data_IF_341333495822
#
_entry.id   IF_341333495822
#
_cell.length_a   1.000
_cell.length_b   1.000
_cell.length_c   1.000
_cell.angle_alpha   90.00
_cell.angle_beta   90.00
_cell.angle_gamma   90.00
#
_symmetry.space_group_name_H-M   'P 1'
#
loop_
_entity.id
_entity.type
_entity.pdbx_description
1 polymer ?
#
# COMPACT_ATOMS: atom_id res chain seq x y z
N UNK A 1 16.14 40.58 -32.07
CA UNK A 1 16.03 40.22 -33.25
C UNK A 1 16.76 38.98 -32.91
N UNK A 2 17.08 37.50 -32.86
CA UNK A 2 17.67 36.23 -33.59
C UNK A 2 16.60 35.16 -32.56
N UNK A 3 15.85 33.97 -33.67
CA UNK A 3 14.98 33.16 -33.24
C UNK A 3 15.69 31.97 -34.18
N UNK A 4 15.35 31.06 -33.17
CA UNK A 4 15.24 29.91 -33.04
C UNK A 4 16.99 28.69 -33.51
N UNK A 5 17.25 27.95 -32.97
CA UNK A 5 17.15 26.40 -33.19
C UNK A 5 17.79 25.81 -32.24
N UNK A 6 16.88 24.98 -31.29
CA UNK A 6 16.58 23.60 -31.30
C UNK A 6 17.53 22.34 -32.03
N UNK A 7 18.48 22.17 -31.22
CA UNK A 7 19.09 20.76 -31.20
C UNK A 7 19.96 20.13 -30.51
N UNK A 8 19.96 19.56 -29.07
CA UNK A 8 20.83 19.01 -28.65
C UNK A 8 20.13 18.84 -27.30
N UNK A 9 18.83 17.82 -27.28
CA UNK A 9 19.33 16.20 -27.13
C UNK A 9 18.58 15.48 -27.45
N UNK A 10 19.08 15.07 -28.54
CA UNK A 10 18.42 13.48 -29.29
C UNK A 10 19.09 12.79 -28.48
N UNK A 11 19.39 12.76 -27.33
CA UNK A 11 19.85 10.91 -26.51
C UNK A 11 19.55 10.85 -25.27
N UNK A 12 18.21 10.16 -25.81
CA UNK A 12 17.43 8.78 -24.37
C UNK A 12 16.26 8.67 -25.02
N UNK A 13 16.49 8.16 -26.38
CA UNK A 13 15.66 6.56 -26.55
C UNK A 13 15.32 5.53 -25.72
N UNK A 14 15.90 5.77 -24.22
CA UNK A 14 16.78 3.92 -24.23
C UNK A 14 16.07 3.38 -22.94
N UNK A 15 15.40 4.17 -21.74
CA UNK A 15 14.95 3.69 -20.46
C UNK A 15 13.35 3.50 -20.25
N UNK A 16 12.96 4.28 -21.21
CA UNK A 16 11.55 4.14 -20.92
C UNK A 16 10.00 3.21 -21.94
N UNK A 17 10.84 2.72 -22.79
CA UNK A 17 9.91 1.50 -23.57
C UNK A 17 9.94 0.27 -22.04
N UNK A 18 8.63 0.50 -21.51
CA UNK A 18 7.95 -0.70 -20.65
C UNK A 18 8.12 -1.95 -21.34
N UNK A 19 8.72 -2.52 -21.04
CA UNK A 19 9.21 -3.75 -20.85
C UNK A 19 9.58 -4.67 -19.72
N UNK A 20 9.42 -4.83 -18.40
CA UNK A 20 9.65 -5.62 -17.52
C UNK A 20 8.98 -7.09 -18.21
N UNK A 21 10.00 -7.77 -19.20
CA UNK A 21 9.89 -8.75 -19.44
C UNK A 21 9.47 -10.27 -18.61
N UNK A 22 9.02 -9.95 -18.09
CA UNK A 22 8.79 -11.92 -16.88
C UNK A 22 8.14 -12.83 -18.42
N UNK A 23 8.79 -13.23 -19.18
CA UNK A 23 8.33 -13.60 -19.96
C UNK A 23 7.39 -15.09 -19.58
N UNK A 24 6.66 -14.72 -20.39
CA UNK A 24 5.98 -16.19 -20.44
C UNK A 24 4.67 -16.53 -19.22
N UNK A 25 4.69 -15.82 -17.88
CA UNK A 25 3.87 -16.02 -17.09
C UNK A 25 2.76 -15.49 -16.91
N UNK A 26 0.97 -15.52 -17.32
CA UNK A 26 -0.06 -14.69 -17.02
C UNK A 26 0.65 -13.57 -15.35
N UNK A 27 0.15 -12.61 -15.83
CA UNK A 27 -0.36 -11.45 -14.59
C UNK A 27 -0.88 -12.55 -13.67
N UNK A 28 -0.02 -11.71 -12.12
CA UNK A 28 -0.33 -12.76 -11.29
C UNK A 28 -2.17 -12.06 -10.75
N UNK A 29 -3.08 -13.36 -9.96
CA UNK A 29 -3.96 -12.75 -10.11
C UNK A 29 -4.34 -11.25 -9.09
N UNK A 30 -5.33 -10.61 -9.35
CA UNK A 30 -5.36 -9.64 -8.96
C UNK A 30 -5.96 -9.70 -7.09
N UNK A 31 -6.98 -11.29 -6.63
CA UNK A 31 -6.90 -11.76 -5.54
C UNK A 31 -5.44 -11.86 -4.88
N UNK A 32 -4.58 -12.62 -5.69
CA UNK A 32 -3.32 -13.35 -5.21
C UNK A 32 -2.35 -12.07 -4.74
N UNK A 33 -2.30 -11.24 -5.81
CA UNK A 33 -1.49 -9.86 -5.41
C UNK A 33 -1.96 -9.02 -3.93
N UNK A 34 -3.41 -8.98 -4.54
CA UNK A 34 -4.29 -8.16 -3.23
C UNK A 34 -3.58 -8.72 -1.76
N UNK A 35 -4.37 -10.24 -1.70
CA UNK A 35 -3.73 -10.94 -0.38
C UNK A 35 -2.32 -10.65 -0.05
N UNK A 36 -1.24 -10.76 -1.49
CA UNK A 36 -0.12 -10.80 -0.68
C UNK A 36 0.60 -9.42 -0.23
N UNK A 37 -0.13 -8.60 -0.80
CA UNK A 37 0.24 -6.93 -0.48
C UNK A 37 -0.40 -6.46 0.95
N UNK A 38 -1.38 -7.08 0.97
CA UNK A 38 -2.09 -6.71 2.46
C UNK A 38 -1.63 -7.50 3.20
N UNK A 39 -0.82 -8.45 3.36
CA UNK A 39 -0.56 -9.27 4.13
C UNK A 39 0.98 -8.63 4.45
N UNK A 40 1.91 -8.57 3.84
CA UNK A 40 3.42 -7.70 4.04
C UNK A 40 2.78 -6.31 4.59
N UNK A 41 2.42 -5.81 4.43
CA UNK A 41 2.01 -4.24 4.95
C UNK A 41 0.83 -4.24 6.01
N UNK A 42 0.33 -5.47 6.66
CA UNK A 42 -0.06 -5.74 7.77
C UNK A 42 1.11 -6.21 8.94
N UNK A 43 2.14 -7.11 8.57
CA UNK A 43 2.83 -7.47 9.18
C UNK A 43 3.79 -6.12 9.28
N UNK A 44 3.94 -5.36 8.28
CA UNK A 44 4.57 -4.50 8.74
C UNK A 44 4.13 -3.34 10.07
N UNK A 45 3.03 -3.08 9.38
CA UNK A 45 2.29 -2.15 10.58
C UNK A 45 1.97 -2.81 11.81
N UNK A 46 1.68 -4.40 11.99
CA UNK A 46 1.61 -4.85 13.44
C UNK A 46 3.11 -4.85 14.09
N UNK A 47 4.01 -5.21 13.54
CA UNK A 47 5.48 -5.36 13.94
C UNK A 47 6.08 -3.83 14.39
N UNK A 48 5.24 -2.65 14.05
CA UNK A 48 5.73 -1.11 14.26
C UNK A 48 4.33 -0.89 15.72
N UNK A 49 3.31 -1.33 15.80
CA UNK A 49 2.76 -1.28 16.27
C UNK A 49 2.98 -1.78 17.95
N UNK A 50 3.64 -3.30 18.14
CA UNK A 50 4.55 -3.38 18.73
C UNK A 50 5.17 -2.95 19.99
N UNK A 51 5.43 -1.49 19.74
CA UNK A 51 6.07 -0.35 20.17
C UNK A 51 5.21 0.73 21.00
N UNK A 52 4.37 -0.14 21.15
CA UNK A 52 3.04 0.73 21.90
C UNK A 52 2.24 1.62 21.13
N UNK A 53 2.12 1.22 20.14
CA UNK A 53 0.99 1.43 18.70
C UNK A 53 1.32 2.61 18.05
N UNK A 54 2.92 2.37 17.77
CA UNK A 54 3.84 3.59 17.05
C UNK A 54 3.12 4.01 16.03
N UNK A 55 2.71 3.43 15.03
CA UNK A 55 2.34 3.62 14.24
C UNK A 55 1.29 4.05 14.02
N UNK A 56 -0.20 3.21 14.50
CA UNK A 56 -1.38 3.96 14.73
C UNK A 56 -1.19 5.20 15.64
N UNK A 57 -0.87 5.61 16.41
CA UNK A 57 -0.64 6.87 17.42
C UNK A 57 -0.01 7.90 15.98
N UNK A 58 0.45 7.84 15.12
CA UNK A 58 1.09 8.89 14.43
C UNK A 58 0.38 9.28 12.93
N UNK A 59 -0.95 7.99 12.83
CA UNK A 59 -1.43 8.13 11.54
C UNK A 59 -2.75 7.88 12.05
N UNK A 60 -3.17 7.51 12.80
CA UNK A 60 -5.13 7.39 12.92
C UNK A 60 -5.28 9.15 13.51
N UNK A 61 -6.50 9.21 13.21
CA UNK A 61 -7.33 10.55 14.34
C UNK A 61 -8.25 10.03 15.17
N UNK A 62 -7.17 7.83 15.41
CA UNK A 62 -8.38 7.98 16.72
C UNK A 62 -7.19 8.29 18.17
N UNK A 63 -8.05 8.22 19.26
CA UNK A 63 -7.97 9.12 20.55
C UNK A 63 -6.69 7.88 21.45
N UNK A 64 -5.86 7.85 22.00
CA UNK A 64 -4.85 6.78 22.67
C UNK A 64 -5.32 6.33 23.09
N UNK A 65 -6.58 6.65 24.07
CA UNK A 65 -7.31 5.99 24.54
C UNK A 65 -8.05 4.70 24.14
N UNK A 66 -8.07 4.98 23.13
CA UNK A 66 -8.93 3.44 22.06
C UNK A 66 -7.49 3.10 21.00
N UNK A 67 -6.14 3.10 21.62
CA UNK A 67 -5.56 2.27 20.79
C UNK A 67 -4.76 1.03 22.49
N UNK A 68 -5.30 0.16 22.04
CA UNK A 68 -5.25 -1.25 23.41
C UNK A 68 -5.10 -2.19 22.26
N UNK A 69 -4.77 -3.75 22.90
CA UNK A 69 -4.33 -4.82 22.27
C UNK A 69 -5.85 -5.64 21.88
N UNK A 70 -7.02 -5.38 22.72
CA UNK A 70 -8.28 -6.17 22.66
C UNK A 70 -9.24 -5.27 21.67
N UNK A 71 -8.93 -4.32 20.94
CA UNK A 71 -9.30 -3.41 20.00
C UNK A 71 -8.83 -3.37 18.54
N UNK A 72 -7.70 -4.26 18.50
CA UNK A 72 -6.95 -4.47 17.55
C UNK A 72 -7.27 -4.44 16.00
N UNK A 73 -8.64 -4.99 15.95
CA UNK A 73 -9.55 -4.94 14.67
C UNK A 73 -9.37 -3.46 14.23
N UNK A 74 -10.25 -2.63 15.00
CA UNK A 74 -10.55 -1.32 15.19
C UNK A 74 -9.28 -0.73 14.14
N UNK A 75 -8.00 -0.65 15.03
CA UNK A 75 -6.56 -0.19 14.62
C UNK A 75 -6.34 -0.78 13.13
N UNK A 76 -6.32 -1.78 13.22
CA UNK A 76 -5.97 -2.58 12.43
C UNK A 76 -6.71 -1.74 10.78
N UNK A 77 -8.06 -2.17 11.16
CA UNK A 77 -9.33 -1.48 9.93
C UNK A 77 -8.98 -0.12 9.69
N UNK A 78 -8.06 0.83 10.50
CA UNK A 78 -7.96 2.43 10.30
C UNK A 78 -6.70 2.43 9.30
N UNK A 79 -5.51 1.61 9.76
CA UNK A 79 -4.54 1.14 9.33
C UNK A 79 -4.23 0.37 7.70
N UNK A 80 -5.36 -0.07 7.15
CA UNK A 80 -5.97 -0.64 6.10
C UNK A 80 -6.41 0.22 5.86
N UNK A 81 -6.73 1.08 5.86
CA UNK A 81 -7.71 2.27 5.36
C UNK A 81 -6.68 3.32 4.31
N UNK A 82 -5.77 3.43 5.19
CA UNK A 82 -4.68 4.14 4.49
C UNK A 82 -3.58 3.54 3.85
N UNK A 83 -3.48 2.37 3.90
CA UNK A 83 -2.39 1.07 2.63
C UNK A 83 -3.30 1.27 1.66
N UNK A 84 -4.85 0.49 1.25
CA UNK A 84 -5.52 0.76 0.21
C UNK A 84 -5.20 1.99 -0.54
N UNK A 85 -5.19 3.14 0.30
CA UNK A 85 -5.20 4.88 -0.28
C UNK A 85 -4.04 5.22 -1.28
N UNK A 86 -2.63 4.53 -0.46
CA UNK A 86 -1.58 4.56 -0.95
C UNK A 86 -0.99 3.54 -2.24
N UNK A 87 -2.18 2.28 -2.14
CA UNK A 87 -1.94 1.28 -3.55
C UNK A 87 -2.98 2.35 -4.45
N UNK A 88 -4.13 2.99 -3.96
CA UNK A 88 -4.47 3.69 -5.07
C UNK A 88 -4.15 5.02 -5.58
N UNK A 89 -2.85 5.72 -4.82
CA UNK A 89 -1.98 6.89 -5.12
C UNK A 89 -0.61 6.12 -6.29
N UNK A 90 -0.90 4.97 -5.76
CA UNK A 90 0.60 4.08 -6.55
C UNK A 90 -0.15 3.62 -7.77
N UNK A 91 -1.05 3.46 -8.09
CA UNK A 91 -1.98 3.56 -9.50
C UNK A 91 -2.10 4.28 -10.16
N UNK A 92 -1.60 5.47 -9.60
CA UNK A 92 -1.63 6.39 -11.01
C UNK A 92 -0.17 6.99 -11.26
N UNK A 93 -0.36 7.43 -12.35
CA UNK A 93 1.16 8.03 -12.60
C UNK A 93 1.90 9.31 -12.20
N UNK A 94 1.12 9.98 -11.49
CA UNK A 94 1.89 10.90 -10.72
C UNK A 94 0.50 11.98 -9.36
N UNK A 95 1.14 12.36 -8.66
CA UNK A 95 -0.09 12.87 -7.66
C UNK A 95 -0.67 14.01 -8.21
N UNK A 96 -0.32 14.66 -8.99
CA UNK A 96 -1.34 15.75 -9.72
C UNK A 96 -2.54 14.75 -10.67
N UNK A 97 -2.16 14.01 -10.58
CA UNK A 97 -3.29 13.04 -11.45
C UNK A 97 -4.23 12.18 -10.73
N UNK A 98 -3.57 11.86 -9.26
CA UNK A 98 -4.61 11.48 -8.04
C UNK A 98 -5.01 13.06 -7.30
N UNK A 99 -4.62 13.79 -7.17
CA UNK A 99 -5.40 14.78 -6.97
C UNK A 99 -6.38 15.37 -7.74
N UNK A 100 -6.49 15.35 -9.70
CA UNK A 100 -7.55 16.01 -10.37
C UNK A 100 -8.50 14.39 -10.27
N UNK A 101 -7.89 13.21 -10.16
CA UNK A 101 -8.95 12.38 -10.21
C UNK A 101 -9.90 12.50 -8.71
N UNK A 102 -9.30 12.74 -7.47
CA UNK A 102 -10.12 13.00 -5.93
C UNK A 102 -10.96 14.37 -6.35
N UNK A 103 -10.60 15.33 -7.25
CA UNK A 103 -11.19 16.62 -7.20
C UNK A 103 -12.40 16.50 -8.23
N UNK A 104 -12.35 15.44 -9.53
CA UNK A 104 -13.22 15.05 -9.95
C UNK A 104 -14.46 14.36 -9.74
N UNK A 105 -14.51 13.15 -8.32
CA UNK A 105 -15.04 12.34 -7.49
C UNK A 105 -15.22 12.51 -6.13
N UNK A 106 -16.24 13.98 -5.65
CA UNK A 106 -16.11 14.73 -3.92
C UNK A 106 -17.05 13.70 -3.27
N UNK A 107 -17.71 12.99 -3.77
CA UNK A 107 -18.27 11.96 -3.15
C UNK A 107 -18.14 10.50 -3.17
N UNK A 108 -16.79 10.19 -3.67
CA UNK A 108 -16.68 8.78 -3.47
C UNK A 108 -15.48 9.23 -1.93
N UNK A 109 -15.80 8.15 -1.22
CA UNK A 109 -14.42 8.06 0.13
C UNK A 109 -13.46 6.91 -0.53
N UNK A 110 -12.57 7.16 0.46
CA UNK A 110 -11.31 6.38 0.41
C UNK A 110 -11.45 4.82 -0.06
N UNK A 111 -12.27 4.20 0.46
CA UNK A 111 -12.78 2.84 0.02
C UNK A 111 -13.14 2.53 -1.04
N UNK A 112 -14.07 3.39 -1.11
CA UNK A 112 -15.07 3.69 -2.41
C UNK A 112 -13.72 4.03 -3.64
N UNK A 113 -13.24 5.09 -3.69
CA UNK A 113 -12.17 5.13 -4.70
C UNK A 113 -11.31 3.99 -4.66
N UNK A 114 -11.13 3.35 -3.95
CA UNK A 114 -10.00 1.97 -3.81
C UNK A 114 -10.83 0.66 -4.67
N UNK A 115 -11.97 0.90 -4.53
CA UNK A 115 -12.95 -0.55 -4.99
C UNK A 115 -13.29 -0.11 -6.57
N UNK A 116 -13.24 1.24 -6.96
CA UNK A 116 -13.08 1.73 -8.04
C UNK A 116 -11.87 1.42 -9.28
N UNK A 117 -10.90 1.84 -8.67
CA UNK A 117 -9.29 1.58 -8.98
C UNK A 117 -8.61 0.49 -9.23
N UNK A 118 -9.00 -0.13 -7.94
CA UNK A 118 -7.95 -1.70 -7.52
C UNK A 118 -9.13 -2.63 -7.62
N UNK A 119 -10.20 -2.61 -7.80
CA UNK A 119 -11.54 -3.71 -8.14
C UNK A 119 -11.56 -4.41 -6.60
N UNK A 120 -13.14 -4.72 -6.56
CA UNK A 120 -13.57 -5.46 -5.84
C UNK A 120 -12.93 -6.38 -4.59
N UNK A 121 -12.33 -7.27 -5.78
CA UNK A 121 -11.81 -8.50 -5.28
C UNK A 121 -10.34 -8.15 -5.12
N UNK A 122 -9.84 -7.51 -5.26
CA UNK A 122 -8.38 -6.81 -4.83
C UNK A 122 -8.80 -6.44 -3.73
N UNK A 123 -9.48 -5.28 -3.18
CA UNK A 123 -9.81 -5.00 -1.78
C UNK A 123 -10.20 -5.97 -1.28
N UNK A 124 -10.96 -6.70 -1.03
CA UNK A 124 -11.52 -8.19 -0.51
C UNK A 124 -10.17 -8.63 0.13
N UNK A 125 -9.21 -8.78 -0.73
CA UNK A 125 -8.34 -9.93 -0.77
C UNK A 125 -7.14 -9.10 0.17
N UNK A 126 -7.02 -7.84 -0.17
CA UNK A 126 -6.05 -6.38 0.64
C UNK A 126 -6.46 -6.45 2.55
N UNK A 127 -7.55 -7.03 2.14
CA UNK A 127 -8.31 -6.63 3.69
C UNK A 127 -7.91 -7.53 4.42
N UNK A 128 -8.55 -8.81 4.34
CA UNK A 128 -7.89 -10.05 4.56
C UNK A 128 -6.65 -9.78 5.23
N UNK A 129 -5.80 -10.22 4.04
CA UNK A 129 -4.16 -9.93 4.04
C UNK A 129 -3.89 -9.32 4.95
N UNK A 130 -3.71 -7.83 5.13
CA UNK A 130 -3.83 -7.02 6.13
C UNK A 130 -3.94 -7.18 7.16
N UNK A 131 -5.59 -7.65 7.62
CA UNK A 131 -6.04 -7.89 9.05
C UNK A 131 -5.51 -9.58 9.32
N UNK A 132 -4.86 -10.21 8.66
CA UNK A 132 -3.93 -11.25 9.27
C UNK A 132 -2.79 -11.32 9.24
N UNK A 133 -1.89 -10.00 8.66
CA UNK A 133 -0.69 -10.11 8.99
C UNK A 133 -0.22 -9.33 10.10
N UNK A 134 -1.41 -8.30 10.37
CA UNK A 134 -1.41 -7.18 11.21
C UNK A 134 -1.64 -7.93 12.49
N UNK A 135 -3.01 -8.43 13.51
CA UNK A 135 -3.07 -9.49 13.94
C UNK A 135 -1.88 -10.48 14.46
N UNK A 136 -1.23 -11.45 13.62
CA UNK A 136 -0.34 -12.39 13.33
C UNK A 136 1.19 -11.73 14.27
N UNK A 137 1.57 -10.71 13.47
CA UNK A 137 2.71 -9.79 13.64
C UNK A 137 2.43 -8.88 15.00
N UNK A 138 1.20 -8.21 15.37
CA UNK A 138 1.40 -7.77 16.78
C UNK A 138 1.42 -7.99 18.45
N UNK A 139 0.98 -9.80 18.10
CA UNK A 139 1.22 -10.34 19.01
C UNK A 139 2.28 -11.02 18.76
N UNK A 140 2.76 -11.76 17.97
CA UNK A 140 4.11 -12.20 17.96
C UNK A 140 5.08 -12.20 18.86
N UNK A 141 5.51 -13.60 19.32
CA UNK A 141 6.86 -14.05 20.32
C UNK A 141 7.76 -13.35 19.69
N UNK A 142 8.97 -12.47 20.66
CA UNK A 142 10.08 -11.96 20.23
C UNK A 142 11.00 -12.62 18.56
N UNK A 143 10.76 -14.62 18.86
CA UNK A 143 11.52 -14.89 17.61
C UNK A 143 10.57 -14.93 16.61
N UNK A 144 9.19 -14.94 16.38
CA UNK A 144 8.45 -14.77 15.48
C UNK A 144 8.42 -13.38 14.74
N UNK A 145 8.47 -12.55 15.75
CA UNK A 145 8.76 -10.88 15.12
C UNK A 145 9.89 -10.99 14.61
N UNK A 146 11.14 -11.62 14.87
CA UNK A 146 12.04 -11.50 13.99
C UNK A 146 12.25 -12.09 12.62
N UNK A 147 11.36 -13.48 12.83
CA UNK A 147 11.36 -13.83 11.47
C UNK A 147 10.18 -13.15 10.07
N UNK A 148 9.29 -12.29 10.83
CA UNK A 148 8.45 -11.52 9.98
C UNK A 148 9.70 -10.16 9.51
N UNK A 149 10.18 -9.72 10.06
CA UNK A 149 11.00 -8.62 9.98
C UNK A 149 12.40 -9.35 9.04
N UNK A 150 12.74 -10.59 9.10
CA UNK A 150 13.37 -10.87 7.93
C UNK A 150 12.81 -10.66 6.57
N UNK A 151 11.34 -11.84 7.04
CA UNK A 151 10.35 -11.73 5.72
C UNK A 151 10.29 -10.31 4.77
N UNK A 152 10.45 -9.38 5.94
CA UNK A 152 9.45 -8.12 5.29
C UNK A 152 10.99 -7.60 4.46
N UNK A 153 12.18 -8.08 4.72
CA UNK A 153 13.29 -7.75 4.43
C UNK A 153 13.39 -8.49 2.98
N UNK A 154 13.38 -9.76 3.20
CA UNK A 154 13.24 -10.66 2.12
C UNK A 154 12.86 -9.94 0.73
N UNK A 155 11.26 -9.22 1.07
CA UNK A 155 10.29 -9.00 -0.29
C UNK A 155 10.80 -7.61 -0.30
N UNK A 156 11.55 -6.91 0.11
CA UNK A 156 12.68 -5.71 -0.53
C UNK A 156 13.68 -5.73 -1.32
N UNK A 157 14.05 -6.98 -1.19
CA UNK A 157 14.72 -6.88 -2.64
C UNK A 157 14.73 -7.73 -3.98
#
# INVERSE_FOLDING_TARGET
MIRKLWVFFLFAVLLFAGGLHTDGQPPPDPVQVGMKKGYYEGIHSGLEDRHNFRISRAWQQMPPSQLRLDNKKEVAQSLMKIGLLREVYLSFPSGEKFDAYLHSHPEMNAVQAAQRILGQKFVTAYEKGFQKGYEQSLTASPKKAANYAALLKAEKK
#
